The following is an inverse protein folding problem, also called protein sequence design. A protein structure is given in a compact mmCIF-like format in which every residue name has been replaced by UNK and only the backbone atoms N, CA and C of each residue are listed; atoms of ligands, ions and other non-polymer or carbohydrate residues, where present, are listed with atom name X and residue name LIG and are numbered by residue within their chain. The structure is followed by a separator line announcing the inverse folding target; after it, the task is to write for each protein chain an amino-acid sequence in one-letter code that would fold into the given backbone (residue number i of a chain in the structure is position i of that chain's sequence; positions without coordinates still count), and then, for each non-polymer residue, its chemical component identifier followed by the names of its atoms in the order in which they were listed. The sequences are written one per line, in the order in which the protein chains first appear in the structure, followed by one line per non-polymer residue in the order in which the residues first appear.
data_IF_258366051273
#
_entry.id   IF_258366051273
#
_cell.length_a   1.000
_cell.length_b   1.000
_cell.length_c   1.000
_cell.angle_alpha   90.00
_cell.angle_beta   90.00
_cell.angle_gamma   90.00
#
_symmetry.space_group_name_H-M   'P 1'
#
loop_
_entity.id
_entity.type
_entity.pdbx_description
1 polymer ?
#
# COMPACT_ATOMS: atom_id res chain seq x y z
N UNK A 1 19.85 1.92 -6.16
CA UNK A 1 18.73 1.48 -5.37
C UNK A 1 18.79 0.23 -4.52
N UNK A 2 19.83 -0.82 -4.47
CA UNK A 2 19.91 -1.83 -3.44
C UNK A 2 20.54 -0.93 -2.47
N UNK A 3 21.13 -0.35 -2.02
CA UNK A 3 21.87 0.73 -1.12
C UNK A 3 20.81 1.44 -0.47
N UNK A 4 20.07 2.18 -0.95
CA UNK A 4 18.86 3.04 -0.53
C UNK A 4 18.14 1.93 -0.06
N UNK A 5 17.41 0.98 -0.49
CA UNK A 5 16.85 0.13 -0.04
C UNK A 5 16.58 -0.46 1.32
N UNK A 6 18.46 -0.74 1.75
CA UNK A 6 18.57 -1.72 2.45
C UNK A 6 18.40 -0.17 3.76
N UNK A 7 18.92 0.68 3.54
CA UNK A 7 18.74 1.41 4.17
C UNK A 7 17.59 2.44 4.38
N UNK A 8 16.29 1.81 3.90
CA UNK A 8 14.66 2.09 4.10
C UNK A 8 14.48 0.88 5.16
N UNK A 9 15.03 -0.13 4.42
CA UNK A 9 14.53 -1.46 5.36
C UNK A 9 15.17 -1.20 6.75
N UNK A 10 16.37 -0.86 7.11
CA UNK A 10 16.48 -0.58 8.61
C UNK A 10 16.12 0.16 8.97
N UNK A 11 15.61 1.45 8.89
CA UNK A 11 15.06 2.77 9.37
C UNK A 11 13.90 2.73 9.35
N UNK A 12 13.51 1.92 8.50
CA UNK A 12 11.51 2.30 8.78
C UNK A 12 10.95 0.68 8.45
N UNK A 13 11.80 0.02 9.00
CA UNK A 13 11.38 -1.79 8.85
C UNK A 13 9.79 -1.98 9.67
N UNK A 14 10.00 -1.41 11.03
CA UNK A 14 8.90 -1.48 11.03
C UNK A 14 7.40 -0.94 11.24
N UNK A 15 7.66 0.01 10.02
CA UNK A 15 6.51 0.83 9.88
C UNK A 15 6.08 0.33 8.31
N UNK A 16 6.77 -1.09 7.65
CA UNK A 16 5.86 -1.78 6.63
C UNK A 16 4.69 -2.76 6.75
N UNK A 17 3.91 -2.28 6.16
CA UNK A 17 2.91 -3.25 6.05
C UNK A 17 2.86 -4.20 4.76
N UNK A 18 3.84 -4.30 3.67
CA UNK A 18 4.12 -4.98 2.57
C UNK A 18 5.57 -5.12 2.36
N UNK A 19 6.58 -5.93 1.54
CA UNK A 19 7.91 -5.55 1.04
C UNK A 19 7.71 -4.45 0.26
N UNK A 20 8.56 -3.79 0.18
CA UNK A 20 8.71 -2.60 -1.23
C UNK A 20 8.83 -3.29 -2.18
N UNK A 21 7.97 -2.76 -3.24
CA UNK A 21 8.17 -2.85 -4.49
C UNK A 21 9.06 -2.20 -5.49
N UNK A 22 10.30 -2.22 -5.88
CA UNK A 22 10.86 -1.51 -6.99
C UNK A 22 9.77 -1.56 -8.82
N UNK A 23 9.88 -0.63 -9.27
CA UNK A 23 9.28 -0.56 -10.61
C UNK A 23 9.92 0.35 -11.23
N UNK A 24 10.60 0.22 -12.33
CA UNK A 24 11.86 0.46 -13.05
C UNK A 24 12.77 1.07 -12.01
N UNK A 25 12.77 2.63 -11.89
CA UNK A 25 13.56 3.81 -11.06
C UNK A 25 12.72 4.47 -9.89
N UNK A 26 11.83 3.78 -9.68
CA UNK A 26 11.14 4.37 -8.18
C UNK A 26 10.95 2.92 -7.54
N UNK A 27 11.29 2.97 -6.07
CA UNK A 27 10.65 2.28 -5.05
C UNK A 27 9.54 3.14 -4.37
N UNK A 28 8.52 1.69 -4.28
CA UNK A 28 6.89 2.06 -4.26
C UNK A 28 6.94 1.26 -2.45
N UNK A 29 7.07 2.30 -1.65
CA UNK A 29 6.71 2.09 -0.42
C UNK A 29 5.23 1.79 0.13
N UNK A 30 4.78 0.63 1.14
CA UNK A 30 3.83 0.97 1.68
C UNK A 30 3.75 0.49 3.25
N UNK A 31 3.35 1.82 3.87
CA UNK A 31 4.17 2.02 5.03
C UNK A 31 2.51 2.34 5.96
N UNK A 32 2.52 2.01 7.26
CA UNK A 32 1.47 2.63 8.04
C UNK A 32 2.16 3.67 9.19
N UNK A 33 0.99 4.22 9.57
CA UNK A 33 1.25 5.13 10.83
C UNK A 33 0.29 5.47 11.45
N UNK A 34 0.53 6.16 12.89
CA UNK A 34 -1.07 6.18 13.63
C UNK A 34 -1.22 7.49 13.53
N UNK A 35 -0.76 8.56 13.46
CA UNK A 35 -1.04 9.34 12.76
C UNK A 35 -0.64 10.15 11.67
N UNK A 36 -1.56 10.94 10.92
CA UNK A 36 -1.12 11.84 9.80
C UNK A 36 0.00 12.99 9.86
N UNK A 37 0.64 13.07 11.04
CA UNK A 37 2.17 13.95 11.22
C UNK A 37 3.13 12.95 11.34
N UNK A 38 3.21 12.10 11.99
CA UNK A 38 4.03 10.45 11.45
C UNK A 38 4.52 10.59 10.03
N UNK A 39 2.96 10.57 9.41
CA UNK A 39 3.36 9.78 8.00
C UNK A 39 4.21 11.07 7.41
N UNK A 40 3.80 12.36 7.20
CA UNK A 40 4.80 13.83 7.16
C UNK A 40 6.39 13.29 7.45
N UNK A 41 6.30 13.29 8.55
CA UNK A 41 7.35 13.48 9.28
C UNK A 41 8.39 12.02 8.71
N UNK A 42 7.93 10.81 8.96
CA UNK A 42 8.49 9.47 7.95
C UNK A 42 8.55 10.21 6.34
N UNK A 43 8.36 10.91 5.36
CA UNK A 43 8.11 11.48 4.41
C UNK A 43 9.77 11.85 4.56
N UNK A 44 9.47 13.27 5.22
CA UNK A 44 10.91 14.35 5.23
C UNK A 44 11.99 13.33 5.48
N UNK A 45 12.52 12.36 6.23
CA UNK A 45 13.18 11.48 6.77
C UNK A 45 13.57 10.77 5.32
N UNK A 46 12.90 10.00 5.00
CA UNK A 46 12.99 9.25 3.49
C UNK A 46 13.58 10.04 2.38
N UNK A 47 12.69 11.71 2.46
CA UNK A 47 13.54 12.21 1.59
C UNK A 47 14.64 13.15 1.62
N UNK A 48 15.72 13.28 3.33
CA UNK A 48 16.99 13.22 3.40
C UNK A 48 18.06 12.04 2.91
N UNK A 49 17.44 10.90 2.74
CA UNK A 49 17.94 9.73 2.41
C UNK A 49 18.93 9.80 0.81
N UNK A 50 20.29 9.64 1.16
CA UNK A 50 21.14 9.98 0.23
C UNK A 50 20.41 8.88 -1.05
N UNK A 51 20.75 10.06 -2.03
CA UNK A 51 20.49 9.22 -3.47
C UNK A 51 18.89 9.34 -3.73
N UNK A 52 17.51 9.96 -3.08
CA UNK A 52 16.62 9.72 -3.07
C UNK A 52 16.12 11.18 -3.68
N UNK A 53 15.99 11.30 -4.95
CA UNK A 53 15.82 12.69 -5.73
C UNK A 53 14.41 13.09 -5.42
N UNK A 54 13.16 12.32 -5.21
CA UNK A 54 11.93 12.84 -4.93
C UNK A 54 10.89 11.49 -4.18
N UNK A 55 10.02 12.27 -3.77
CA UNK A 55 9.37 11.47 -2.64
C UNK A 55 7.48 11.96 -3.00
N UNK A 56 7.01 11.20 -3.19
CA UNK A 56 5.47 11.23 -3.09
C UNK A 56 4.38 10.29 -1.53
N UNK A 57 3.61 11.09 -1.75
CA UNK A 57 2.69 10.29 -0.32
C UNK A 57 1.45 10.26 -0.73
N UNK A 58 1.13 9.04 -0.98
CA UNK A 58 -0.32 8.76 -1.40
C UNK A 58 -1.51 8.21 0.00
N UNK A 59 -2.16 9.08 0.51
CA UNK A 59 -2.89 8.91 1.28
C UNK A 59 -4.64 8.12 0.83
N UNK A 60 -4.51 7.01 0.75
CA UNK A 60 -5.80 6.49 0.53
C UNK A 60 -7.07 7.64 1.05
N UNK A 61 -7.89 7.53 0.56
CA UNK A 61 -8.91 8.43 1.04
C UNK A 61 -10.11 7.90 1.42
N UNK A 62 -10.33 6.34 1.45
CA UNK A 62 -10.61 5.12 1.97
C UNK A 62 -10.06 4.19 1.99
N UNK A 63 -9.76 3.68 3.19
CA UNK A 63 -9.04 2.18 3.77
C UNK A 63 -10.04 1.49 3.28
N UNK A 64 -10.65 0.35 2.74
CA UNK A 64 -11.55 -0.38 2.40
C UNK A 64 -10.68 -1.79 3.23
N UNK A 65 -10.81 -2.01 5.01
CA UNK A 65 -10.74 -2.95 5.07
C UNK A 65 -9.99 -4.46 4.34
N UNK A 66 -9.44 -5.10 4.46
CA UNK A 66 -9.38 -6.45 3.65
C UNK A 66 -10.27 -7.29 3.58
N UNK A 67 -11.19 -7.83 4.68
CA UNK A 67 -12.22 -8.23 4.59
C UNK A 67 -13.43 -7.38 4.07
N UNK A 68 -14.09 -6.45 4.07
CA UNK A 68 -14.48 -5.66 3.38
C UNK A 68 -14.50 -5.23 1.63
N UNK A 69 -13.39 -5.27 1.58
CA UNK A 69 -12.88 -4.67 0.43
C UNK A 69 -13.07 -6.35 -0.60
N UNK A 70 -12.82 -7.56 -0.21
CA UNK A 70 -13.01 -8.99 -0.64
C UNK A 70 -14.66 -8.99 -0.42
N UNK A 71 -15.40 -8.97 0.33
CA UNK A 71 -17.09 -8.61 0.43
C UNK A 71 -17.62 -8.21 -0.64
N UNK A 72 -17.24 -6.83 -1.12
CA UNK A 72 -17.54 -5.94 -1.65
C UNK A 72 -17.20 -6.56 -3.11
N UNK A 73 -15.59 -6.72 -3.33
CA UNK A 73 -15.25 -7.06 -4.54
C UNK A 73 -16.01 -8.06 -5.40
N UNK A 74 -16.01 -9.22 -4.59
CA UNK A 74 -17.09 -10.29 -4.69
C UNK A 74 -18.40 -10.00 -4.88
N UNK A 75 -19.13 -9.02 -4.00
CA UNK A 75 -20.65 -8.59 -4.29
C UNK A 75 -20.90 -8.14 -5.64
N UNK A 76 -19.75 -7.09 -5.74
CA UNK A 76 -19.74 -6.20 -7.30
C UNK A 76 -19.51 -7.55 -8.51
N UNK A 77 -18.27 -7.98 -8.12
CA UNK A 77 -18.38 -9.43 -9.40
C UNK A 77 -19.36 -10.25 -9.87
N UNK A 78 -20.24 -10.28 -8.76
CA UNK A 78 -21.76 -11.20 -8.67
C UNK A 78 -22.81 -10.40 -9.93
N UNK A 79 -22.47 -8.88 -9.44
CA UNK A 79 -23.69 -8.36 -10.34
C UNK A 79 -23.02 -7.91 -11.51
N UNK A 80 -22.13 -8.27 -11.88
CA UNK A 80 -21.56 -8.46 -13.47
C UNK A 80 -22.31 -9.15 -14.36
N UNK A 81 -23.37 -8.09 -15.25
CA UNK A 81 -24.24 -9.71 -16.36
C UNK A 81 -22.68 -9.67 -17.32
N UNK A 82 -21.16 -9.39 -17.27
CA UNK A 82 -20.54 -9.84 -18.03
C UNK A 82 -19.92 -11.44 -17.24
N UNK A 83 -19.45 -11.79 -16.26
CA UNK A 83 -19.17 -12.68 -15.35
C UNK A 83 -20.15 -13.68 -14.79
N UNK A 84 -20.44 -14.57 -15.44
CA UNK A 84 -21.32 -15.90 -15.12
C UNK A 84 -20.84 -16.57 -13.80
N UNK A 85 -20.70 -15.44 -12.44
CA UNK A 85 -20.43 -16.21 -10.95
C UNK A 85 -21.67 -16.93 -10.43
N UNK A 86 -21.76 -18.00 -10.28
CA UNK A 86 -22.88 -18.54 -9.77
C UNK A 86 -23.32 -18.01 -8.54
N UNK A 87 -24.54 -17.25 -8.07
CA UNK A 87 -24.58 -16.37 -6.89
C UNK A 87 -24.57 -17.55 -5.66
N UNK A 88 -25.09 -18.67 -6.67
CA UNK A 88 -25.51 -19.55 -5.13
C UNK A 88 -24.55 -20.04 -4.19
N UNK A 89 -23.54 -19.95 -4.04
CA UNK A 89 -21.90 -19.96 -3.31
C UNK A 89 -21.91 -19.24 -1.98
N UNK A 90 -22.66 -18.23 -1.78
CA UNK A 90 -22.33 -17.20 -0.96
C UNK A 90 -22.88 -16.83 0.35
N UNK A 91 -23.53 -17.54 0.33
CA UNK A 91 -24.70 -18.07 1.24
C UNK A 91 -24.93 -19.43 2.02
N UNK A 92 -23.54 -19.35 2.68
CA UNK A 92 -23.13 -20.66 3.55
C UNK A 92 -22.31 -19.83 5.05
#
# INVERSE_FOLDING_TARGET
IKKIKKEIETSFGDHFWQVPVTAKELLVLFMYSDNIYNADTMRHKIKEIDGVVFTEVFFPKKITMPTNWVSNSVKNAARSDKLHVPIKQINR
#
